data_IF_362373128038
#
_entry.id   IF_362373128038
#
_cell.length_a   1.000
_cell.length_b   1.000
_cell.length_c   1.000
_cell.angle_alpha   90.00
_cell.angle_beta   90.00
_cell.angle_gamma   90.00
#
_symmetry.space_group_name_H-M   'P 1'
#
loop_
_entity.id
_entity.type
_entity.pdbx_description
1 polymer ?
#
# COMPACT_ATOMS: atom_id res chain seq x y z
N UNK A 1 -7.47 -13.86 -6.07
CA UNK A 1 -7.92 -13.06 -6.67
C UNK A 1 -7.14 -11.73 -6.79
N UNK A 2 -7.33 -11.38 -8.09
CA UNK A 2 -6.44 -9.91 -7.90
C UNK A 2 -6.80 -8.70 -7.49
N UNK A 3 -6.66 -8.15 -6.04
CA UNK A 3 -7.07 -7.24 -5.66
C UNK A 3 -6.91 -6.07 -6.29
N UNK A 4 -6.21 -5.70 -7.34
CA UNK A 4 -5.33 -4.43 -8.01
C UNK A 4 -6.23 -4.50 -9.26
N UNK A 5 -7.20 -4.79 -9.48
CA UNK A 5 -7.97 -4.29 -10.61
C UNK A 5 -9.24 -4.04 -10.07
N UNK A 6 -9.93 -2.65 -10.47
CA UNK A 6 -11.38 -2.00 -10.40
C UNK A 6 -12.20 -2.72 -10.41
N UNK A 7 -12.36 -3.61 -11.02
CA UNK A 7 -13.49 -5.04 -11.21
C UNK A 7 -14.02 -5.64 -9.75
N UNK A 8 -12.75 -5.46 -8.95
CA UNK A 8 -13.05 -6.42 -7.57
C UNK A 8 -14.21 -5.33 -6.35
N UNK A 9 -14.27 -3.82 -7.13
CA UNK A 9 -15.20 -3.54 -6.45
C UNK A 9 -16.34 -3.79 -7.12
N UNK A 10 -17.17 -4.38 -7.78
CA UNK A 10 -17.98 -4.55 -8.37
C UNK A 10 -18.46 -6.20 -7.37
N UNK A 11 -17.13 -6.69 -7.10
CA UNK A 11 -17.88 -8.08 -6.35
C UNK A 11 -17.81 -8.02 -4.63
N UNK A 12 -17.57 -6.52 -3.82
CA UNK A 12 -17.56 -6.15 -3.00
C UNK A 12 -18.30 -5.21 -2.43
N UNK A 13 -19.41 -3.96 -3.54
CA UNK A 13 -19.50 -3.06 -3.44
C UNK A 13 -20.63 -3.27 -3.91
N UNK A 14 -22.09 -2.84 -4.17
CA UNK A 14 -23.21 -2.38 -5.17
C UNK A 14 -22.79 -1.95 -6.43
N UNK A 15 -23.68 -2.37 -7.60
CA UNK A 15 -22.81 -1.35 -8.86
C UNK A 15 -22.88 -0.16 -9.13
N UNK A 16 -24.03 0.89 -7.87
CA UNK A 16 -23.96 1.82 -8.32
C UNK A 16 -22.60 2.66 -7.25
N UNK A 17 -22.48 2.05 -6.19
CA UNK A 17 -21.17 2.57 -5.32
C UNK A 17 -19.74 2.10 -5.70
N UNK A 18 -20.10 0.91 -6.51
CA UNK A 18 -18.50 0.35 -7.26
C UNK A 18 -18.49 1.64 -8.75
N UNK A 19 -19.47 1.98 -8.94
CA UNK A 19 -18.97 2.44 -10.27
C UNK A 19 -18.73 4.26 -9.79
N UNK A 20 -19.60 4.73 -8.65
CA UNK A 20 -18.88 5.92 -8.54
C UNK A 20 -17.32 5.93 -7.93
N UNK A 21 -17.02 4.99 -7.21
CA UNK A 21 -15.98 4.81 -6.79
C UNK A 21 -14.53 4.44 -7.85
N UNK A 22 -15.19 3.66 -8.98
CA UNK A 22 -14.15 3.63 -10.05
C UNK A 22 -14.13 4.84 -10.92
N UNK A 23 -15.06 5.98 -11.12
CA UNK A 23 -14.38 7.05 -11.73
C UNK A 23 -13.78 7.59 -10.88
N UNK A 24 -13.54 7.89 -9.76
CA UNK A 24 -13.38 8.93 -8.63
C UNK A 24 -11.50 8.03 -8.71
N UNK A 25 -11.12 6.72 -8.88
CA UNK A 25 -9.86 6.47 -8.86
C UNK A 25 -9.03 6.34 -9.90
N UNK A 26 -7.87 6.75 -9.99
CA UNK A 26 -6.50 6.94 -11.27
C UNK A 26 -5.84 5.76 -10.73
N UNK A 27 -5.62 4.80 -11.26
CA UNK A 27 -4.42 3.90 -11.45
C UNK A 27 -3.65 4.17 -12.21
N UNK A 28 -2.16 4.66 -11.47
CA UNK A 28 -1.08 4.68 -11.83
C UNK A 28 -0.16 3.29 -11.91
N UNK A 29 0.44 2.53 -12.93
CA UNK A 29 0.90 1.30 -13.02
C UNK A 29 2.64 1.55 -13.13
N UNK A 30 3.06 1.23 -12.10
CA UNK A 30 4.57 1.30 -11.65
C UNK A 30 5.06 -0.14 -12.63
N UNK A 31 5.96 0.18 -13.38
CA UNK A 31 6.97 -1.11 -14.65
C UNK A 31 7.32 -1.58 -12.96
N UNK A 32 7.38 -2.82 -13.24
CA UNK A 32 8.63 -3.91 -12.57
C UNK A 32 9.76 -3.89 -11.97
N UNK A 33 10.49 -2.72 -12.63
CA UNK A 33 11.20 -3.33 -12.38
C UNK A 33 12.25 -1.46 -12.24
N UNK A 34 10.70 -0.40 -11.84
CA UNK A 34 10.89 0.67 -11.57
C UNK A 34 10.58 1.31 -10.20
N UNK A 35 11.44 0.58 -9.23
CA UNK A 35 11.15 1.08 -7.86
C UNK A 35 11.15 2.17 -7.34
N UNK A 36 12.13 3.12 -8.12
CA UNK A 36 12.60 4.30 -7.92
C UNK A 36 11.60 5.08 -8.24
N UNK A 37 10.31 5.04 -9.07
CA UNK A 37 9.34 5.65 -9.21
C UNK A 37 7.84 5.45 -8.34
N UNK A 38 8.15 4.57 -7.36
CA UNK A 38 7.37 4.14 -6.73
C UNK A 38 7.75 5.03 -5.19
N UNK A 39 7.51 6.16 -4.84
CA UNK A 39 7.44 6.97 -3.45
C UNK A 39 7.06 5.82 -2.67
N UNK A 40 6.68 5.10 -2.25
CA UNK A 40 6.88 4.00 -1.37
C UNK A 40 7.85 3.63 -0.95
N UNK A 41 8.50 3.07 -1.78
CA UNK A 41 9.73 1.78 -1.57
C UNK A 41 10.76 2.95 -1.49
N UNK A 42 11.43 4.45 -1.32
CA UNK A 42 12.43 4.96 -0.31
C UNK A 42 12.06 5.08 0.81
N UNK A 43 10.49 5.44 0.99
CA UNK A 43 10.41 5.52 2.78
C UNK A 43 10.37 4.49 3.06
N UNK A 44 9.93 3.44 2.54
CA UNK A 44 10.52 2.05 3.33
C UNK A 44 11.53 1.14 3.72
N UNK A 45 12.75 1.96 2.26
CA UNK A 45 14.30 1.42 2.70
C UNK A 45 15.16 2.11 4.00
N UNK A 46 14.33 2.92 4.01
CA UNK A 46 14.87 4.09 5.29
C UNK A 46 14.52 3.55 6.57
N UNK A 47 12.86 3.32 6.58
CA UNK A 47 12.54 2.62 8.00
C UNK A 47 12.82 1.18 8.05
N UNK A 48 13.09 0.55 7.35
CA UNK A 48 13.93 -0.88 7.02
C UNK A 48 15.10 -0.31 7.91
N UNK A 49 16.05 0.20 7.05
CA UNK A 49 17.84 0.31 7.43
C UNK A 49 17.57 1.12 8.76
N UNK A 50 16.87 1.99 9.48
CA UNK A 50 16.87 2.89 10.22
C UNK A 50 16.28 2.30 11.65
N UNK A 51 15.28 1.76 11.30
CA UNK A 51 14.38 1.36 12.91
C UNK A 51 14.24 0.13 13.10
N UNK A 52 14.11 -0.68 11.51
CA UNK A 52 13.38 -2.32 11.63
C UNK A 52 15.01 -3.31 11.57
N UNK A 53 16.26 -2.69 10.81
CA UNK A 53 16.88 -3.64 11.78
C UNK A 53 17.48 -3.93 12.78
N UNK A 54 16.04 -4.81 13.52
CA UNK A 54 16.86 -5.01 14.74
C UNK A 54 15.70 -5.87 15.40
N UNK A 55 15.76 -6.78 16.37
CA UNK A 55 14.39 -7.39 16.59
C UNK A 55 13.53 -6.38 17.41
N UNK A 56 12.43 -7.02 17.15
CA UNK A 56 11.19 -5.96 17.68
C UNK A 56 10.44 -7.16 18.70
N UNK A 57 10.32 -7.50 19.95
CA UNK A 57 9.64 -8.31 20.43
C UNK A 57 8.21 -8.48 20.76
N UNK A 58 7.31 -6.93 20.51
CA UNK A 58 6.17 -7.06 20.72
C UNK A 58 5.57 -5.87 19.85
N UNK A 59 4.62 -6.21 19.08
CA UNK A 59 3.50 -5.35 18.21
C UNK A 59 3.41 -3.77 18.92
N UNK A 60 3.07 -3.54 19.91
CA UNK A 60 3.33 -2.09 19.89
C UNK A 60 4.50 -1.11 20.31
N UNK A 61 5.24 -2.43 20.59
CA UNK A 61 6.33 -1.42 20.35
C UNK A 61 7.16 -1.25 19.14
N UNK A 62 6.78 -1.97 17.82
CA UNK A 62 6.88 -1.42 16.31
C UNK A 62 6.35 -0.62 15.99
N UNK A 63 4.82 -0.76 15.99
CA UNK A 63 3.21 0.73 16.08
C UNK A 63 3.94 1.78 16.67
N UNK A 64 4.99 1.76 17.78
CA UNK A 64 5.38 3.15 18.17
C UNK A 64 6.46 3.78 17.45
N UNK A 65 7.20 2.47 17.30
CA UNK A 65 8.45 3.06 16.50
C UNK A 65 8.10 3.75 14.80
N UNK A 66 7.08 2.59 14.33
CA UNK A 66 6.78 3.52 12.48
C UNK A 66 6.00 4.83 12.74
N UNK A 67 5.29 4.99 13.91
CA UNK A 67 4.44 6.29 13.72
C UNK A 67 5.46 7.62 14.37
N UNK A 68 6.92 7.27 14.63
CA UNK A 68 8.04 8.63 15.34
C UNK A 68 8.08 9.22 14.30
#
# INVERSE_FOLDING_TARGET
>A
MNTHKLAVLYQVYAPEEAHRLCERLEIHYTPKHASWLNMAEPELSVLGRQCLDRRIAAQDFLKREVAA
#
